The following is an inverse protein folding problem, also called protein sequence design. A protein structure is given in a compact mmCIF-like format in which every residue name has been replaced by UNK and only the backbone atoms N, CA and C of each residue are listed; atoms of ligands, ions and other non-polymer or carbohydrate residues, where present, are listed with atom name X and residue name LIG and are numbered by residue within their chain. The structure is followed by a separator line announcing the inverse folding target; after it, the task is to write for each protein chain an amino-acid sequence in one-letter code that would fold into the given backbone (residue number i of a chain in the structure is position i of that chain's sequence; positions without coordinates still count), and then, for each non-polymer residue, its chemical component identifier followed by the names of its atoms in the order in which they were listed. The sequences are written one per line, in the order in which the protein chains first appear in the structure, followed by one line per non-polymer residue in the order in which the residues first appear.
data_IF_967833408778
#
_entry.id   IF_967833408778
#
_cell.length_a   1.000
_cell.length_b   1.000
_cell.length_c   1.000
_cell.angle_alpha   90.00
_cell.angle_beta   90.00
_cell.angle_gamma   90.00
#
_symmetry.space_group_name_H-M   'P 1'
#
loop_
_entity.id
_entity.type
_entity.pdbx_description
1 polymer ?
#
# COMPACT_ATOMS: atom_id res chain seq x y z
N UNK A 1 28.42 -25.33 -40.99
CA UNK A 1 27.42 -25.35 -40.54
C UNK A 1 26.64 -24.83 -39.63
N UNK A 2 26.24 -23.72 -39.69
CA UNK A 2 25.72 -23.22 -38.44
C UNK A 2 24.25 -23.35 -37.98
N UNK A 3 24.26 -23.94 -36.69
CA UNK A 3 22.44 -23.95 -35.78
C UNK A 3 22.81 -23.31 -35.07
N UNK A 4 22.08 -22.26 -34.73
CA UNK A 4 20.76 -21.87 -33.72
C UNK A 4 21.03 -22.13 -32.19
N UNK A 5 20.47 -21.23 -31.98
CA UNK A 5 19.25 -20.28 -31.63
C UNK A 5 18.44 -20.56 -30.61
N UNK A 6 18.95 -19.23 -29.69
CA UNK A 6 17.42 -19.01 -28.66
C UNK A 6 17.06 -20.45 -27.39
N UNK A 7 17.62 -19.67 -26.50
CA UNK A 7 16.65 -20.82 -25.37
C UNK A 7 17.08 -20.27 -23.62
N UNK A 8 17.38 -19.16 -23.10
CA UNK A 8 17.89 -18.63 -22.02
C UNK A 8 17.22 -17.83 -21.40
N UNK A 9 15.93 -16.81 -21.90
CA UNK A 9 15.29 -15.97 -21.48
C UNK A 9 14.25 -16.00 -20.43
N UNK A 10 13.73 -17.03 -20.64
CA UNK A 10 12.34 -17.13 -19.89
C UNK A 10 12.23 -17.89 -18.69
N UNK A 11 13.40 -18.45 -17.68
CA UNK A 11 13.51 -19.10 -16.47
C UNK A 11 13.93 -17.91 -15.89
N UNK A 12 14.38 -16.47 -15.69
CA UNK A 12 14.78 -15.25 -14.89
C UNK A 12 13.28 -14.93 -14.51
N UNK A 13 12.46 -14.53 -15.42
CA UNK A 13 11.49 -13.97 -15.09
C UNK A 13 10.48 -14.89 -13.82
N UNK A 14 10.18 -15.76 -13.90
CA UNK A 14 9.93 -16.75 -12.95
C UNK A 14 10.59 -16.84 -11.37
N UNK A 15 11.16 -16.76 -11.45
CA UNK A 15 12.43 -16.60 -10.18
C UNK A 15 12.05 -15.21 -9.61
N UNK A 16 12.52 -14.55 -10.20
CA UNK A 16 11.68 -12.83 -9.63
C UNK A 16 10.59 -12.53 -9.46
N UNK A 17 9.52 -13.12 -10.30
CA UNK A 17 8.30 -13.19 -9.67
C UNK A 17 7.60 -14.16 -8.12
N UNK A 18 8.48 -15.02 -8.23
CA UNK A 18 8.27 -16.02 -7.12
C UNK A 18 9.33 -15.28 -5.71
N UNK A 19 10.03 -14.72 -5.63
CA UNK A 19 11.25 -14.15 -4.70
C UNK A 19 10.45 -13.06 -3.95
N UNK A 20 10.13 -12.22 -5.35
CA UNK A 20 8.68 -10.95 -4.70
C UNK A 20 7.61 -11.19 -4.19
N UNK A 21 6.84 -12.59 -4.54
CA UNK A 21 5.53 -13.30 -3.86
C UNK A 21 6.20 -13.50 -2.54
N UNK A 22 7.51 -14.41 -2.23
CA UNK A 22 7.49 -14.79 -0.96
C UNK A 22 8.05 -13.65 -0.47
N UNK A 23 9.02 -12.65 -0.65
CA UNK A 23 9.30 -11.55 0.63
C UNK A 23 7.75 -10.85 0.72
N UNK A 24 7.11 -10.79 0.02
CA UNK A 24 6.11 -10.02 0.80
C UNK A 24 5.09 -10.93 1.76
N UNK A 25 5.06 -12.20 1.72
CA UNK A 25 4.62 -13.55 2.49
C UNK A 25 5.71 -13.28 3.72
N UNK A 26 6.46 -12.69 4.05
CA UNK A 26 7.50 -12.93 5.49
C UNK A 26 7.55 -11.88 6.15
N UNK A 27 6.84 -10.48 5.63
CA UNK A 27 6.26 -9.42 6.78
C UNK A 27 5.60 -10.49 8.14
N UNK A 28 6.01 -10.81 9.38
CA UNK A 28 5.38 -11.06 10.40
C UNK A 28 3.95 -9.99 11.10
N UNK A 29 2.94 -10.93 10.34
CA UNK A 29 1.62 -11.15 10.88
C UNK A 29 1.36 -9.27 10.81
N UNK A 30 1.38 -8.54 9.78
CA UNK A 30 0.82 -7.34 9.94
C UNK A 30 -0.56 -7.42 8.81
N UNK A 31 -1.43 -8.34 9.56
CA UNK A 31 -2.73 -8.42 8.61
C UNK A 31 -3.87 -8.33 9.94
N UNK A 32 -4.87 -6.91 9.47
CA UNK A 32 -5.75 -6.56 10.24
C UNK A 32 -7.38 -7.49 9.24
N UNK A 33 -8.23 -7.18 9.98
CA UNK A 33 -9.51 -7.69 9.61
C UNK A 33 -10.17 -6.75 8.02
N UNK A 34 -10.60 -7.69 7.69
CA UNK A 34 -11.23 -6.92 6.24
C UNK A 34 -11.97 -5.47 6.92
N UNK A 35 -12.87 -6.31 8.13
CA UNK A 35 -13.70 -4.97 8.12
C UNK A 35 -12.87 -3.52 9.38
N UNK A 36 -11.67 -4.37 9.15
CA UNK A 36 -10.58 -2.95 9.77
C UNK A 36 -10.04 -2.38 9.04
N UNK A 37 -9.59 -2.89 7.86
CA UNK A 37 -9.41 -1.73 6.71
C UNK A 37 -10.32 -1.09 6.20
N UNK A 38 -11.23 -1.52 6.18
CA UNK A 38 -12.32 -0.58 5.54
C UNK A 38 -12.66 0.20 6.68
N UNK A 39 -13.28 0.20 7.70
CA UNK A 39 -13.24 1.69 8.59
C UNK A 39 -11.68 2.13 8.81
N UNK A 40 -10.67 1.96 8.69
CA UNK A 40 -9.63 2.98 8.89
C UNK A 40 -9.24 3.57 7.13
N UNK A 41 -9.91 3.15 6.16
CA UNK A 41 -10.00 3.77 4.70
C UNK A 41 -11.10 4.26 4.92
N UNK A 42 -12.28 4.26 5.32
CA UNK A 42 -12.99 5.58 5.76
C UNK A 42 -12.82 6.76 6.20
N UNK A 43 -11.70 6.44 7.48
CA UNK A 43 -11.38 7.11 8.19
C UNK A 43 -10.23 8.16 7.81
N UNK A 44 -9.43 7.55 7.05
CA UNK A 44 -8.30 8.00 6.16
C UNK A 44 -9.40 9.12 5.37
N UNK A 45 -10.36 8.44 4.18
CA UNK A 45 -10.81 9.45 3.07
C UNK A 45 -11.84 10.73 3.53
N UNK A 46 -12.36 9.91 4.70
CA UNK A 46 -13.44 11.31 5.61
C UNK A 46 -12.27 12.24 5.79
N UNK A 47 -10.72 12.28 6.29
CA UNK A 47 -10.44 13.16 7.20
C UNK A 47 -9.56 14.13 5.71
N UNK A 48 -9.19 13.10 4.54
CA UNK A 48 -9.06 14.31 3.49
C UNK A 48 -9.72 14.85 3.21
N UNK A 49 -10.91 14.35 3.16
CA UNK A 49 -12.42 15.23 2.17
C UNK A 49 -12.45 16.12 2.82
N UNK A 50 -12.19 15.79 4.75
CA UNK A 50 -12.88 17.27 5.26
C UNK A 50 -11.89 18.12 5.40
N UNK A 51 -10.46 18.05 4.58
CA UNK A 51 -9.96 19.48 4.29
C UNK A 51 -9.81 19.55 3.11
N UNK A 52 -10.36 19.06 2.52
CA UNK A 52 -10.43 19.48 0.98
C UNK A 52 -9.04 18.95 0.23
N UNK A 53 -8.64 17.88 0.78
CA UNK A 53 -6.95 17.86 0.15
C UNK A 53 -7.40 16.59 -0.74
N UNK A 54 -8.26 16.30 -1.55
CA UNK A 54 -8.23 14.67 -2.51
C UNK A 54 -7.72 14.91 -3.22
N UNK A 55 -7.89 15.90 -4.01
CA UNK A 55 -6.77 16.10 -5.67
C UNK A 55 -5.16 15.33 -5.03
N UNK A 56 -4.63 16.68 -3.93
CA UNK A 56 -3.15 16.52 -3.88
C UNK A 56 -3.08 14.75 -3.50
N UNK A 57 -3.78 14.15 -2.42
CA UNK A 57 -3.96 12.82 -1.53
C UNK A 57 -4.53 11.72 -2.91
N UNK A 58 -4.58 11.83 -3.61
CA UNK A 58 -4.85 10.82 -4.30
C UNK A 58 -3.56 10.82 -5.54
N UNK A 59 -2.86 12.00 -6.08
CA UNK A 59 -2.00 12.13 -6.59
C UNK A 59 -0.59 11.52 -6.06
N UNK A 60 -0.21 11.72 -4.63
CA UNK A 60 0.35 11.42 -3.97
C UNK A 60 0.28 9.86 -3.59
N UNK A 61 -0.67 9.27 -3.24
CA UNK A 61 -1.16 7.93 -2.79
C UNK A 61 -0.70 7.16 -4.51
N UNK A 62 -1.09 7.39 -5.47
CA UNK A 62 -0.86 6.97 -7.18
C UNK A 62 0.60 6.99 -7.18
N UNK A 63 1.19 8.01 -6.35
CA UNK A 63 2.79 7.92 -6.31
C UNK A 63 3.45 6.85 -5.75
N UNK A 64 2.69 6.97 -4.41
CA UNK A 64 2.91 5.63 -3.58
C UNK A 64 2.50 4.29 -3.73
N UNK A 65 1.10 4.40 -4.37
CA UNK A 65 0.64 2.92 -4.40
C UNK A 65 1.50 1.58 -4.97
N UNK A 66 2.77 1.39 -6.15
CA UNK A 66 3.57 0.69 -6.62
C UNK A 66 4.57 0.26 -5.76
N UNK A 67 5.15 1.75 -4.73
CA UNK A 67 6.04 1.25 -3.76
C UNK A 67 6.16 1.35 -2.29
N UNK A 68 4.68 1.64 -2.21
CA UNK A 68 3.77 1.29 -0.66
C UNK A 68 4.81 0.09 0.04
N UNK A 69 4.78 -1.49 0.19
CA UNK A 69 5.20 -1.93 0.91
C UNK A 69 6.76 -1.92 1.16
N UNK A 70 7.36 -0.93 0.20
CA UNK A 70 8.81 -0.67 0.38
C UNK A 70 8.72 0.99 1.65
N UNK A 71 8.29 1.34 0.82
CA UNK A 71 8.45 3.04 1.86
C UNK A 71 7.84 2.90 3.12
N UNK A 72 6.40 2.28 3.13
CA UNK A 72 5.26 2.72 4.23
C UNK A 72 6.02 2.25 5.52
N UNK A 73 6.57 1.11 5.75
CA UNK A 73 7.46 0.70 7.32
C UNK A 73 8.46 1.65 7.53
N UNK A 74 9.29 2.43 6.60
CA UNK A 74 10.84 2.88 6.69
C UNK A 74 10.08 4.60 6.96
N UNK A 75 8.94 4.97 6.28
CA UNK A 75 8.49 6.30 6.71
C UNK A 75 7.63 6.22 8.24
N UNK A 76 6.88 4.99 8.46
CA UNK A 76 6.02 5.33 9.80
C UNK A 76 6.90 4.70 11.25
N UNK A 77 7.58 3.00 10.62
CA UNK A 77 8.53 3.16 11.87
C UNK A 77 9.19 3.63 13.13
N UNK A 78 9.81 5.19 12.11
CA UNK A 78 10.93 5.66 12.90
C UNK A 78 9.63 7.04 13.76
N UNK A 79 8.74 6.85 13.48
CA UNK A 79 7.63 8.25 14.33
C UNK A 79 6.44 7.07 15.29
N UNK A 80 6.50 6.08 14.90
CA UNK A 80 5.94 5.02 15.77
C UNK A 80 5.67 5.00 16.95
N UNK A 81 6.64 5.73 17.69
CA UNK A 81 7.09 5.70 18.95
C UNK A 81 6.08 6.93 19.79
N UNK A 82 6.02 8.13 19.11
CA UNK A 82 5.15 9.38 19.13
C UNK A 82 3.59 9.13 18.61
N UNK A 83 3.23 8.21 17.99
CA UNK A 83 2.17 8.17 17.35
C UNK A 83 1.69 7.19 18.67
N UNK A 84 2.16 6.28 18.92
CA UNK A 84 1.07 5.60 19.93
C UNK A 84 1.25 6.06 21.33
N UNK A 85 2.12 7.70 21.67
CA UNK A 85 1.49 8.16 22.78
C UNK A 85 0.44 8.79 22.48
N UNK A 86 -0.01 8.75 21.36
CA UNK A 86 -1.30 9.78 21.29
C UNK A 86 -2.71 8.74 21.16
N UNK A 87 -1.92 7.61 21.06
CA UNK A 87 -3.15 6.27 21.03
C UNK A 87 -3.35 5.84 19.60
N UNK A 88 -2.46 5.92 18.58
CA UNK A 88 -1.84 6.03 16.76
C UNK A 88 -1.44 4.13 17.06
N UNK A 89 -2.51 2.85 16.69
CA UNK A 89 -2.04 1.85 16.30
C UNK A 89 -1.28 1.73 15.22
N UNK A 90 0.15 2.40 15.31
CA UNK A 90 0.90 2.61 14.12
C UNK A 90 1.00 1.37 13.27
N UNK A 91 1.56 0.20 13.17
CA UNK A 91 1.26 -1.04 13.06
C UNK A 91 -0.33 -1.74 12.10
N UNK A 92 -1.77 -0.72 12.38
CA UNK A 92 -2.54 -1.15 12.09
C UNK A 92 -2.58 -0.06 10.35
N UNK A 93 -1.73 0.62 10.92
CA UNK A 93 -1.42 1.90 9.51
C UNK A 93 -0.93 1.20 8.49
N UNK A 94 0.62 0.39 9.16
CA UNK A 94 1.51 0.09 8.54
C UNK A 94 1.06 -0.89 7.48
N UNK A 95 0.46 -1.54 8.32
CA UNK A 95 -0.68 -2.95 7.63
C UNK A 95 -1.38 -2.44 6.58
N UNK A 96 -2.26 -1.95 6.64
CA UNK A 96 -3.05 -1.07 5.67
C UNK A 96 -2.35 -0.65 4.99
N UNK A 97 -1.47 0.16 4.79
CA UNK A 97 -0.71 0.99 3.81
C UNK A 97 0.26 0.51 2.99
N UNK A 98 0.68 -0.65 3.50
CA UNK A 98 1.63 -1.61 2.59
C UNK A 98 1.33 -2.29 1.39
N UNK A 99 -0.20 -2.65 1.48
CA UNK A 99 -0.69 -3.13 0.78
C UNK A 99 -1.30 -1.86 -0.89
N UNK A 100 -0.66 -1.84 -1.49
CA UNK A 100 -1.04 -1.19 -2.80
C UNK A 100 -2.82 -1.08 -3.29
N UNK A 101 -3.17 -2.62 -2.36
CA UNK A 101 -5.23 -2.74 -3.16
C UNK A 101 -5.42 -1.80 -2.29
N UNK A 102 -5.16 -1.80 -0.74
CA UNK A 102 -5.78 -0.81 -0.07
C UNK A 102 -5.69 0.76 -0.20
N UNK A 103 -4.32 1.03 -0.90
CA UNK A 103 -4.35 2.40 -1.11
C UNK A 103 -5.19 2.66 -2.19
N UNK A 104 -5.59 1.70 -3.47
CA UNK A 104 -6.45 2.03 -4.58
C UNK A 104 -7.60 2.24 -3.78
N UNK A 105 -8.35 1.46 -2.70
CA UNK A 105 -9.43 1.78 -2.29
C UNK A 105 -9.54 2.78 -1.53
N UNK A 106 -8.86 3.24 -1.10
CA UNK A 106 -9.06 4.95 -0.79
C UNK A 106 -8.95 6.26 -1.34
N UNK A 107 -8.23 5.70 -2.74
CA UNK A 107 -8.18 6.34 -4.04
C UNK A 107 -9.46 6.45 -4.36
N UNK A 108 -10.26 5.69 -4.73
CA UNK A 108 -11.74 5.01 -4.87
C UNK A 108 -12.91 5.80 -4.08
N UNK A 109 -12.67 5.62 -3.07
CA UNK A 109 -13.09 6.21 -1.88
C UNK A 109 -13.23 7.89 -2.05
N UNK A 110 -11.77 8.63 -2.17
CA UNK A 110 -12.02 9.78 -1.77
C UNK A 110 -12.97 10.22 -3.61
N UNK A 111 -12.45 9.97 -4.63
CA UNK A 111 -13.23 9.97 -5.91
C UNK A 111 -14.56 9.92 -5.90
N UNK A 112 -15.53 9.01 -4.61
CA UNK A 112 -16.77 8.81 -4.38
C UNK A 112 -17.28 9.94 -4.12
N UNK A 113 -16.17 10.39 -2.85
CA UNK A 113 -16.98 11.57 -1.68
C UNK A 113 -16.61 12.64 -2.38
N UNK A 114 -15.94 12.72 -3.90
CA UNK A 114 -15.65 14.30 -4.56
C UNK A 114 -16.87 14.53 -5.48
N UNK A 115 -17.63 13.25 -6.02
CA UNK A 115 -18.75 12.88 -6.99
C UNK A 115 -20.44 13.48 -5.82
N UNK A 116 -20.06 13.44 -4.71
CA UNK A 116 -21.49 13.66 -3.88
C UNK A 116 -21.43 14.91 -3.43
N UNK A 117 -20.44 15.81 -3.96
CA UNK A 117 -20.76 17.67 -3.60
C UNK A 117 -21.64 17.76 -4.65
#
# INVERSE_FOLDING_TARGET
MLQAGGGSSKSFSSVIKRKIKNFFTSAPSLNISREREDELIEKIAQLIHKYELEDPAMLFMAGLQPIAPIVVPYALFPISPILRTLGIKTEEYIALLSKGENIKRIIERLEELQRQE
#
